data_IF_245656221328
#
_entry.id   IF_245656221328
#
_cell.length_a   1.000
_cell.length_b   1.000
_cell.length_c   1.000
_cell.angle_alpha   90.00
_cell.angle_beta   90.00
_cell.angle_gamma   90.00
#
_symmetry.space_group_name_H-M   'P 1'
#
loop_
_entity.id
_entity.type
_entity.pdbx_description
1 polymer ?
#
# COMPACT_ATOMS: atom_id res chain seq x y z
N UNK A 1 12.09 -33.91 -49.62
CA UNK A 1 10.32 -34.10 -49.17
C UNK A 1 10.81 -32.40 -48.44
N UNK A 2 9.23 -31.96 -48.52
CA UNK A 2 9.30 -30.54 -48.60
C UNK A 2 9.01 -29.57 -47.06
N UNK A 3 10.10 -28.24 -47.33
CA UNK A 3 10.20 -27.76 -45.65
C UNK A 3 8.41 -26.97 -45.78
N UNK A 4 7.50 -27.28 -44.81
CA UNK A 4 6.58 -26.16 -44.91
C UNK A 4 6.65 -25.09 -43.66
N UNK A 5 7.05 -24.04 -43.87
CA UNK A 5 6.99 -23.11 -42.64
C UNK A 5 5.69 -22.41 -42.00
N UNK A 6 5.79 -22.73 -40.83
CA UNK A 6 4.36 -22.43 -40.27
C UNK A 6 4.75 -20.72 -40.18
N UNK A 7 3.70 -19.85 -40.44
CA UNK A 7 4.09 -18.41 -40.68
C UNK A 7 2.79 -18.45 -39.45
N UNK A 8 3.20 -17.82 -37.85
CA UNK A 8 2.35 -17.96 -37.18
C UNK A 8 2.40 -16.28 -36.62
N UNK A 9 0.79 -15.90 -36.76
CA UNK A 9 0.45 -14.66 -37.13
C UNK A 9 1.28 -14.11 -35.90
N UNK A 10 1.54 -12.59 -36.33
CA UNK A 10 1.82 -11.57 -35.20
C UNK A 10 0.89 -10.36 -34.21
N UNK A 11 -0.17 -10.73 -34.76
CA UNK A 11 -1.12 -9.86 -34.70
C UNK A 11 -1.69 -9.53 -33.46
N UNK A 12 -1.70 -10.29 -32.59
CA UNK A 12 -2.59 -10.05 -31.37
C UNK A 12 -2.05 -9.71 -29.96
N UNK A 13 -0.24 -9.55 -30.03
CA UNK A 13 0.51 -9.05 -29.29
C UNK A 13 0.61 -7.30 -29.53
N UNK A 14 0.37 -6.90 -30.70
CA UNK A 14 0.12 -4.92 -31.19
C UNK A 14 -1.28 -5.12 -30.31
N UNK A 15 -1.97 -5.26 -30.80
CA UNK A 15 -3.43 -5.00 -29.86
C UNK A 15 -3.23 -4.97 -28.49
N UNK A 16 -2.76 -5.87 -27.72
CA UNK A 16 -2.83 -5.72 -26.26
C UNK A 16 -1.85 -4.64 -26.26
N UNK A 17 -0.33 -4.60 -26.93
CA UNK A 17 0.49 -3.42 -26.37
C UNK A 17 -0.43 -2.05 -26.16
N UNK A 18 -1.04 -1.75 -27.59
CA UNK A 18 -2.00 -0.08 -27.77
C UNK A 18 -3.01 -0.11 -26.65
N UNK A 19 -3.42 -1.38 -26.02
CA UNK A 19 -4.42 -1.20 -25.43
C UNK A 19 -3.92 -0.39 -24.12
N UNK A 20 -2.91 -1.29 -23.33
CA UNK A 20 -2.11 -1.43 -21.80
C UNK A 20 -1.62 0.55 -22.21
N UNK A 21 -1.11 0.48 -23.31
CA UNK A 21 -0.43 2.27 -24.03
C UNK A 21 -1.52 2.83 -23.52
N UNK A 22 -2.51 2.93 -23.74
CA UNK A 22 -3.41 3.79 -23.58
C UNK A 22 -4.42 3.91 -22.81
N UNK A 23 -4.17 2.61 -21.76
CA UNK A 23 -4.55 2.82 -20.02
C UNK A 23 -3.29 3.58 -19.29
N UNK A 24 -1.65 3.50 -19.52
CA UNK A 24 -1.04 3.99 -18.38
C UNK A 24 -0.94 5.35 -19.22
N UNK A 25 -1.42 5.66 -20.74
CA UNK A 25 -1.22 7.37 -20.22
C UNK A 25 -2.97 8.06 -19.84
N UNK A 26 -3.96 6.98 -20.07
CA UNK A 26 -4.80 7.95 -19.04
C UNK A 26 -4.93 7.74 -17.81
N UNK A 27 -4.11 7.12 -17.03
CA UNK A 27 -4.01 7.43 -15.66
C UNK A 27 -2.98 8.55 -15.02
N UNK A 28 -2.11 8.35 -16.00
CA UNK A 28 -1.25 10.18 -15.54
C UNK A 28 -1.54 11.25 -15.96
N UNK A 29 -2.97 11.44 -15.81
CA UNK A 29 -3.77 12.74 -16.40
C UNK A 29 -4.94 12.98 -15.54
N UNK A 30 -4.92 12.74 -14.61
CA UNK A 30 -6.02 13.37 -13.20
C UNK A 30 -5.86 14.01 -12.70
N UNK A 31 -5.55 14.94 -13.40
CA UNK A 31 -5.16 16.70 -13.17
C UNK A 31 -5.98 17.47 -13.91
N UNK A 32 -6.92 18.26 -14.19
CA UNK A 32 -7.81 19.48 -14.15
C UNK A 32 -7.14 19.36 -16.06
N UNK A 33 -8.83 19.86 -16.61
CA UNK A 33 -8.72 20.27 -17.90
C UNK A 33 -9.30 19.56 -19.07
N UNK A 34 -10.43 18.63 -19.24
CA UNK A 34 -11.01 18.17 -20.20
C UNK A 34 -11.18 19.72 -21.71
N UNK A 35 -10.16 19.17 -21.81
CA UNK A 35 -10.56 19.78 -23.38
C UNK A 35 -10.58 19.33 -24.90
N UNK A 36 -11.79 19.62 -25.41
CA UNK A 36 -12.29 18.92 -26.29
C UNK A 36 -11.45 18.18 -27.14
N UNK A 37 -11.98 17.09 -27.65
CA UNK A 37 -10.91 16.61 -28.58
C UNK A 37 -10.57 16.69 -30.32
N UNK A 38 -11.69 18.06 -30.60
CA UNK A 38 -12.08 18.53 -31.85
C UNK A 38 -10.76 19.68 -31.77
N UNK A 39 -10.60 20.69 -31.58
CA UNK A 39 -9.44 21.86 -30.80
C UNK A 39 -8.57 21.15 -31.00
N UNK A 40 -7.76 20.34 -30.57
CA UNK A 40 -6.52 19.82 -30.55
C UNK A 40 -6.03 18.98 -32.33
N UNK A 41 -6.81 19.10 -33.02
CA UNK A 41 -6.53 18.12 -34.17
C UNK A 41 -6.59 19.54 -34.87
N UNK A 42 -7.15 20.57 -34.94
CA UNK A 42 -7.08 21.41 -35.72
C UNK A 42 -5.80 22.57 -35.94
N UNK A 43 -5.42 22.77 -33.86
CA UNK A 43 -4.14 23.13 -33.86
C UNK A 43 -3.15 22.31 -34.32
N UNK A 44 -3.02 20.68 -33.90
CA UNK A 44 -1.87 20.41 -34.41
C UNK A 44 -1.78 20.38 -36.15
N UNK A 45 -2.79 20.34 -36.80
CA UNK A 45 -2.84 20.39 -38.37
C UNK A 45 -2.20 21.56 -38.97
N UNK A 46 -2.78 22.78 -38.26
CA UNK A 46 -1.96 24.33 -38.19
C UNK A 46 -0.80 24.15 -38.34
N UNK A 47 -0.25 23.48 -37.18
CA UNK A 47 1.78 23.36 -36.77
C UNK A 47 2.36 22.59 -37.36
N UNK A 48 1.76 22.01 -37.49
CA UNK A 48 2.65 20.37 -39.15
C UNK A 48 2.47 21.33 -40.18
N UNK A 49 1.67 22.32 -40.96
CA UNK A 49 1.68 22.64 -42.12
C UNK A 49 2.53 24.02 -42.02
N UNK A 50 2.65 24.51 -41.23
CA UNK A 50 3.70 25.53 -40.94
C UNK A 50 5.07 25.46 -41.08
N UNK A 51 5.23 24.57 -40.67
CA UNK A 51 6.66 23.70 -40.51
C UNK A 51 7.29 23.28 -41.94
N UNK A 52 6.63 23.66 -42.98
CA UNK A 52 7.28 23.78 -44.08
C UNK A 52 7.19 24.74 -44.87
N UNK A 53 6.92 26.07 -44.14
CA UNK A 53 6.92 27.33 -44.93
C UNK A 53 7.66 28.75 -43.73
N UNK A 54 8.35 29.27 -44.39
CA UNK A 54 9.37 30.11 -44.30
C UNK A 54 9.26 31.07 -42.47
N UNK A 55 10.07 31.37 -42.01
CA UNK A 55 10.01 31.80 -40.43
C UNK A 55 9.10 33.34 -40.22
N UNK A 56 8.93 34.13 -41.06
CA UNK A 56 8.01 35.18 -41.49
C UNK A 56 6.53 34.84 -41.21
N UNK A 57 5.78 33.77 -41.98
CA UNK A 57 4.45 33.50 -41.57
C UNK A 57 4.55 32.56 -40.38
N UNK A 58 5.59 31.92 -39.25
CA UNK A 58 4.97 31.43 -38.50
C UNK A 58 4.93 32.58 -37.09
N UNK A 59 5.22 33.49 -37.62
CA UNK A 59 4.95 34.60 -36.43
C UNK A 59 4.10 35.45 -36.42
N UNK A 60 3.63 35.51 -38.00
CA UNK A 60 2.17 35.95 -38.09
C UNK A 60 1.10 35.32 -38.10
N UNK A 61 1.27 33.73 -37.80
CA UNK A 61 0.28 32.96 -37.56
C UNK A 61 0.14 33.07 -36.18
N UNK A 62 1.21 32.62 -35.19
CA UNK A 62 1.00 33.10 -33.84
C UNK A 62 0.46 34.25 -33.23
N UNK A 63 0.36 35.56 -34.16
CA UNK A 63 0.05 36.69 -33.39
C UNK A 63 -1.31 36.76 -33.88
N UNK A 64 -2.22 35.97 -34.95
CA UNK A 64 -3.45 35.97 -35.38
C UNK A 64 -3.98 35.09 -34.15
N UNK A 65 -3.71 33.93 -33.55
CA UNK A 65 -3.84 32.66 -32.58
C UNK A 65 -4.26 33.64 -30.98
N UNK A 66 -3.13 34.79 -30.83
CA UNK A 66 -3.52 35.85 -29.39
C UNK A 66 -4.64 36.69 -29.51
N UNK A 67 -4.92 36.89 -31.27
CA UNK A 67 -6.46 37.73 -31.29
C UNK A 67 -7.71 37.37 -30.94
N UNK A 68 -7.37 36.13 -31.62
CA UNK A 68 -8.51 35.03 -31.88
C UNK A 68 -9.29 34.46 -30.16
N UNK A 69 -8.79 34.11 -29.50
CA UNK A 69 -9.06 33.76 -28.68
C UNK A 69 -10.13 34.64 -27.18
N UNK A 70 -10.94 35.18 -27.20
CA UNK A 70 -11.64 35.90 -26.48
C UNK A 70 -11.72 34.93 -24.69
N UNK A 71 -10.48 34.91 -24.19
CA UNK A 71 -10.40 34.70 -22.88
C UNK A 71 -10.85 34.64 -22.07
N UNK A 72 -11.09 35.95 -21.90
CA UNK A 72 -11.91 37.03 -20.63
C UNK A 72 -13.57 36.36 -20.23
N UNK A 73 -14.30 36.29 -21.35
CA UNK A 73 -15.48 35.76 -21.05
C UNK A 73 -15.98 34.45 -20.90
N UNK A 74 -15.10 33.24 -21.49
CA UNK A 74 -15.18 32.05 -20.59
C UNK A 74 -14.92 31.69 -19.78
N UNK A 75 -13.79 32.23 -19.04
CA UNK A 75 -13.78 32.18 -17.59
C UNK A 75 -14.06 32.41 -16.52
N UNK A 76 -14.81 33.37 -16.81
CA UNK A 76 -16.09 34.46 -16.07
C UNK A 76 -17.60 33.45 -15.48
N UNK A 77 -17.89 32.79 -17.49
CA UNK A 77 -18.58 31.33 -17.31
C UNK A 77 -18.56 30.97 -16.57
N UNK A 78 -16.77 30.24 -16.38
CA UNK A 78 -16.80 28.72 -15.97
C UNK A 78 -16.84 29.20 -13.90
N UNK A 79 -16.37 30.65 -13.95
CA UNK A 79 -16.52 30.78 -12.68
C UNK A 79 -17.35 30.64 -11.95
N UNK A 80 -18.53 31.29 -12.88
CA UNK A 80 -20.04 31.61 -12.19
C UNK A 80 -20.44 30.69 -11.83
N UNK A 81 -20.32 29.42 -12.93
CA UNK A 81 -21.40 28.26 -12.76
C UNK A 81 -20.00 27.07 -11.43
N UNK A 82 -19.34 27.59 -10.90
CA UNK A 82 -18.45 26.43 -9.89
C UNK A 82 -19.07 27.31 -8.84
N UNK A 83 -19.34 28.50 -8.57
CA UNK A 83 -19.61 29.25 -6.95
C UNK A 83 -21.25 28.46 -6.73
N UNK A 84 -21.79 27.56 -7.57
CA UNK A 84 -23.42 27.91 -7.22
C UNK A 84 -23.36 26.56 -6.61
N UNK A 85 -22.41 25.36 -6.70
CA UNK A 85 -22.41 24.15 -5.82
C UNK A 85 -21.81 24.12 -4.62
N UNK A 86 -22.00 24.40 -3.90
CA UNK A 86 -20.76 23.66 -2.58
C UNK A 86 -22.05 22.17 -2.09
N UNK A 87 -21.79 21.71 -2.04
CA UNK A 87 -21.98 20.35 -1.73
C UNK A 87 -22.21 20.27 0.14
N UNK A 88 -23.18 20.50 0.70
CA UNK A 88 -23.56 20.28 2.21
C UNK A 88 -22.56 20.03 2.56
N UNK A 89 -22.12 20.97 3.57
CA UNK A 89 -20.93 20.05 4.45
C UNK A 89 -21.71 19.64 5.37
N UNK A 90 -21.66 18.32 5.46
CA UNK A 90 -22.32 17.40 6.65
C UNK A 90 -21.07 17.84 7.47
N UNK A 91 -21.41 18.22 8.35
CA UNK A 91 -20.84 18.11 10.29
C UNK A 91 -19.66 16.77 9.76
N UNK A 92 -18.16 16.90 10.50
CA UNK A 92 -17.73 15.74 10.73
C UNK A 92 -17.94 14.57 11.34
N UNK A 93 -19.20 15.01 12.20
CA UNK A 93 -19.87 13.67 13.29
C UNK A 93 -20.92 12.97 12.50
N UNK A 94 -21.94 13.49 11.27
CA UNK A 94 -22.64 12.98 10.54
C UNK A 94 -21.59 11.97 9.51
N UNK A 95 -20.93 12.60 9.06
CA UNK A 95 -19.84 11.46 8.04
C UNK A 95 -19.05 10.28 8.90
N UNK A 96 -18.57 10.90 10.36
CA UNK A 96 -18.18 9.51 10.91
C UNK A 96 -19.25 8.36 11.53
N UNK A 97 -20.51 8.84 11.68
CA UNK A 97 -21.85 7.97 12.06
C UNK A 97 -21.85 7.79 11.19
N UNK A 98 -22.20 7.93 9.44
CA UNK A 98 -22.37 6.89 8.00
C UNK A 98 -21.21 6.46 7.33
N UNK A 99 -20.10 6.28 8.15
CA UNK A 99 -18.94 5.28 7.92
C UNK A 99 -18.87 4.21 8.97
N UNK A 100 -19.44 4.46 9.62
CA UNK A 100 -19.93 3.36 11.19
C UNK A 100 -21.51 2.49 10.56
N UNK A 101 -22.60 3.54 9.66
CA UNK A 101 -23.42 2.76 9.78
C UNK A 101 -23.35 1.21 8.71
N UNK A 102 -22.35 1.69 7.60
CA UNK A 102 -22.90 0.46 6.61
C UNK A 102 -22.08 -1.27 7.50
N UNK A 103 -20.78 -0.84 8.10
CA UNK A 103 -20.35 -1.97 8.74
C UNK A 103 -21.57 -2.91 10.17
N UNK A 104 -21.77 -1.60 10.63
CA UNK A 104 -22.75 -2.14 11.73
C UNK A 104 -24.17 -2.64 10.97
N UNK A 105 -24.68 -1.76 9.66
CA UNK A 105 -25.80 -2.84 9.40
C UNK A 105 -25.90 -3.80 8.62
N UNK A 106 -24.33 -4.36 7.73
CA UNK A 106 -24.25 -5.67 8.01
C UNK A 106 -24.12 -7.02 8.89
N UNK A 107 -23.56 -6.33 10.06
CA UNK A 107 -23.70 -7.16 11.18
C UNK A 107 -24.71 -7.38 11.77
N UNK A 108 -25.80 -6.94 11.97
CA UNK A 108 -27.21 -6.73 12.23
C UNK A 108 -27.99 -7.73 11.15
N UNK A 109 -27.55 -7.27 10.38
CA UNK A 109 -28.25 -8.26 8.68
C UNK A 109 -27.84 -9.59 8.64
N UNK A 110 -26.81 -10.16 9.53
CA UNK A 110 -25.69 -10.76 9.11
C UNK A 110 -26.34 -11.74 10.81
N UNK A 111 -26.72 -11.36 11.67
CA UNK A 111 -27.49 -11.71 12.83
C UNK A 111 -28.81 -11.66 12.51
N UNK A 112 -29.52 -11.10 12.07
CA UNK A 112 -31.29 -11.50 11.61
C UNK A 112 -30.82 -12.55 10.66
N UNK A 113 -30.40 -12.92 9.68
CA UNK A 113 -30.09 -13.59 8.89
C UNK A 113 -29.96 -14.96 9.88
N UNK A 114 -28.71 -15.28 10.39
CA UNK A 114 -28.47 -16.31 11.14
C UNK A 114 -29.80 -16.80 12.35
N UNK A 115 -30.45 -15.84 12.55
CA UNK A 115 -31.19 -16.07 13.67
C UNK A 115 -32.61 -16.44 12.98
N UNK A 116 -33.20 -16.24 12.25
CA UNK A 116 -34.01 -16.27 10.83
C UNK A 116 -34.12 -18.00 10.58
N UNK A 117 -32.79 -18.07 10.69
CA UNK A 117 -32.62 -19.81 10.08
C UNK A 117 -32.16 -19.95 8.76
N UNK A 118 -32.20 -18.95 7.80
CA UNK A 118 -31.82 -18.74 6.62
C UNK A 118 -30.20 -18.90 6.39
N UNK A 119 -29.27 -19.11 7.14
CA UNK A 119 -28.04 -19.40 7.05
C UNK A 119 -27.84 -20.43 8.51
N UNK A 120 -27.37 -21.43 8.01
CA UNK A 120 -26.61 -22.57 8.96
C UNK A 120 -26.00 -22.52 9.93
N UNK A 121 -26.26 -22.80 11.02
CA UNK A 121 -25.28 -21.96 11.85
C UNK A 121 -23.74 -22.60 11.73
N UNK A 122 -23.47 -24.16 11.15
CA UNK A 122 -22.33 -24.70 10.79
C UNK A 122 -22.01 -24.52 9.95
N UNK A 123 -22.69 -23.25 8.88
CA UNK A 123 -21.77 -22.85 7.75
C UNK A 123 -21.41 -21.58 8.23
N UNK A 124 -22.29 -20.71 8.93
CA UNK A 124 -21.96 -19.41 9.43
C UNK A 124 -22.59 -19.15 10.74
N UNK A 125 -22.09 -18.99 12.18
CA UNK A 125 -22.59 -18.86 13.39
C UNK A 125 -23.47 -17.10 13.19
N UNK A 126 -24.17 -17.23 13.90
CA UNK A 126 -24.90 -15.70 14.73
C UNK A 126 -23.78 -15.16 15.39
N UNK A 127 -23.45 -13.36 15.21
CA UNK A 127 -22.40 -13.28 15.45
C UNK A 127 -22.69 -13.26 17.59
N UNK A 128 -23.30 -13.11 17.59
CA UNK A 128 -23.84 -13.28 19.38
C UNK A 128 -23.40 -14.39 19.62
N UNK A 129 -23.85 -15.52 19.31
CA UNK A 129 -22.54 -17.03 19.37
C UNK A 129 -21.10 -16.76 19.08
N UNK A 130 -20.50 -16.10 18.02
CA UNK A 130 -18.82 -16.03 18.46
C UNK A 130 -18.46 -14.83 19.49
N UNK A 131 -19.46 -14.02 19.68
CA UNK A 131 -18.86 -13.43 20.99
C UNK A 131 -18.78 -14.53 22.13
N UNK A 132 -20.37 -15.16 22.54
CA UNK A 132 -20.25 -15.82 23.24
C UNK A 132 -18.93 -16.55 23.86
N UNK A 133 -18.89 -17.61 22.52
CA UNK A 133 -17.46 -18.47 22.39
C UNK A 133 -16.18 -17.39 22.80
N UNK A 134 -16.08 -16.28 21.96
CA UNK A 134 -14.95 -15.08 22.65
C UNK A 134 -14.67 -15.17 23.94
N UNK A 135 -16.02 -15.31 25.04
CA UNK A 135 -15.71 -15.11 26.27
C UNK A 135 -15.32 -16.26 26.64
N UNK A 136 -16.35 -17.06 26.66
CA UNK A 136 -15.96 -18.55 26.93
C UNK A 136 -14.66 -19.09 26.89
N UNK A 137 -13.53 -18.55 25.65
CA UNK A 137 -12.21 -18.82 25.51
C UNK A 137 -11.26 -18.05 26.05
N UNK A 138 -11.96 -16.58 26.72
CA UNK A 138 -10.84 -15.94 27.29
C UNK A 138 -10.94 -15.77 29.04
N UNK A 139 -12.04 -16.50 29.25
CA UNK A 139 -12.27 -17.08 30.72
C UNK A 139 -11.83 -18.10 30.99
N UNK A 140 -11.42 -19.15 30.35
CA UNK A 140 -10.39 -19.93 30.02
C UNK A 140 -9.09 -19.94 29.83
N UNK A 141 -8.42 -19.34 29.80
CA UNK A 141 -7.11 -18.51 29.60
C UNK A 141 -6.76 -18.95 28.06
N UNK A 142 -7.21 -19.98 26.99
CA UNK A 142 -6.53 -20.01 26.37
C UNK A 142 -6.74 -19.77 25.06
N UNK A 143 -7.15 -18.48 24.83
CA UNK A 143 -7.54 -17.22 23.77
C UNK A 143 -6.43 -16.36 23.80
N UNK A 144 -6.08 -15.95 25.07
CA UNK A 144 -5.15 -14.60 26.10
C UNK A 144 -3.83 -15.26 25.80
N UNK A 145 -3.96 -16.59 26.08
CA UNK A 145 -2.58 -17.35 25.68
C UNK A 145 -2.16 -17.67 24.41
N UNK A 146 -2.97 -17.91 23.55
CA UNK A 146 -2.63 -17.93 21.91
C UNK A 146 -2.68 -16.46 21.53
N UNK A 147 -3.49 -15.58 21.50
CA UNK A 147 -3.05 -14.36 21.22
C UNK A 147 -1.58 -13.83 21.76
N UNK A 148 -1.23 -14.13 23.14
CA UNK A 148 -0.01 -13.53 23.86
C UNK A 148 1.46 -13.78 22.29
N UNK A 149 0.79 -15.56 22.53
CA UNK A 149 2.14 -16.32 21.88
C UNK A 149 2.20 -15.63 20.32
N UNK A 150 1.24 -15.53 19.54
CA UNK A 150 0.87 -14.57 18.19
C UNK A 150 1.75 -13.53 18.40
N UNK A 151 1.21 -12.26 19.15
CA UNK A 151 1.77 -11.04 19.28
C UNK A 151 3.39 -11.41 19.55
N UNK A 152 4.10 -12.44 20.53
CA UNK A 152 5.76 -11.91 20.97
C UNK A 152 5.70 -12.50 19.42
N UNK A 153 5.79 -13.48 18.68
CA UNK A 153 6.53 -13.62 17.74
C UNK A 153 6.29 -12.57 16.62
N UNK A 154 4.78 -12.50 16.41
CA UNK A 154 4.89 -11.10 15.68
C UNK A 154 5.88 -9.70 15.76
N UNK A 155 5.99 -9.65 17.06
CA UNK A 155 6.84 -8.74 17.73
C UNK A 155 8.63 -8.94 17.49
N UNK A 156 9.07 -10.34 17.78
CA UNK A 156 10.05 -10.58 17.97
C UNK A 156 10.81 -10.84 16.08
N UNK A 157 9.59 -10.87 15.45
CA UNK A 157 10.03 -11.43 14.04
C UNK A 157 9.86 -9.73 13.15
N UNK A 158 9.30 -8.95 13.60
CA UNK A 158 9.39 -7.56 13.11
C UNK A 158 10.37 -6.45 13.89
N UNK A 159 10.61 -7.27 14.76
CA UNK A 159 12.30 -5.94 15.84
C UNK A 159 12.98 -6.43 14.65
N UNK A 160 13.48 -7.83 14.33
CA UNK A 160 14.62 -8.65 13.57
C UNK A 160 14.70 -8.25 12.12
N UNK A 161 13.16 -8.22 11.20
CA UNK A 161 12.88 -7.67 10.04
C UNK A 161 13.20 -6.70 9.79
N UNK A 162 12.79 -5.61 10.72
CA UNK A 162 13.03 -4.10 10.48
C UNK A 162 13.97 -4.21 10.62
N UNK A 163 15.10 -4.09 11.46
CA UNK A 163 16.56 -3.76 12.15
C UNK A 163 16.65 -3.96 10.87
N UNK A 164 17.07 -5.45 9.94
CA UNK A 164 17.89 -5.64 9.26
C UNK A 164 17.41 -5.19 8.01
N UNK A 165 15.96 -4.89 7.14
CA UNK A 165 15.72 -3.80 6.44
C UNK A 165 15.94 -2.85 6.37
N UNK A 166 16.08 -2.04 7.77
CA UNK A 166 16.67 -0.72 7.78
C UNK A 166 18.64 -0.61 7.99
N UNK A 167 19.17 -1.96 8.25
CA UNK A 167 20.39 -1.92 7.83
C UNK A 167 20.89 -1.56 6.11
N UNK A 168 20.17 -2.74 5.67
CA UNK A 168 20.24 -2.89 4.39
C UNK A 168 19.78 -1.87 3.66
N UNK A 169 18.60 -1.38 3.93
CA UNK A 169 18.25 -0.20 2.93
C UNK A 169 18.78 1.36 3.21
N UNK A 170 19.37 1.52 4.21
CA UNK A 170 20.17 2.33 4.90
C UNK A 170 21.93 2.40 4.22
N UNK A 171 22.16 1.16 3.91
CA UNK A 171 23.55 0.97 3.24
C UNK A 171 23.58 1.00 1.61
N UNK A 172 21.98 1.05 1.16
CA UNK A 172 21.88 1.11 -0.12
C UNK A 172 21.58 2.15 -0.53
N UNK A 173 21.02 2.91 0.69
CA UNK A 173 20.41 4.38 -0.29
C UNK A 173 21.93 5.46 -0.13
N UNK A 174 22.82 5.33 0.85
CA UNK A 174 23.96 6.37 1.09
C UNK A 174 25.14 5.62 -0.03
N UNK A 175 24.94 4.40 -0.42
CA UNK A 175 26.27 3.55 -1.24
C UNK A 175 25.27 3.05 -2.97
N UNK A 176 25.99 3.75 -3.71
CA UNK A 176 26.17 3.15 -4.74
C UNK A 176 26.65 2.00 -5.41
N UNK A 177 27.57 1.28 -4.87
CA UNK A 177 28.75 0.41 -4.85
C UNK A 177 27.91 -0.71 -3.85
N UNK A 178 27.16 -0.20 -2.30
CA UNK A 178 26.05 -1.26 -2.27
C UNK A 178 24.52 -1.69 -2.46
N UNK A 179 24.32 -0.70 -4.00
CA UNK A 179 23.13 -0.92 -4.33
C UNK A 179 23.60 -1.91 -5.76
N UNK A 180 24.60 -1.51 -6.67
CA UNK A 180 25.48 -2.23 -7.75
C UNK A 180 25.15 -3.67 -7.13
N UNK A 181 26.02 -3.69 -6.08
CA UNK A 181 26.18 -5.38 -5.78
C UNK A 181 25.25 -5.97 -4.94
N UNK A 182 24.08 -4.92 -4.20
CA UNK A 182 22.96 -5.65 -3.38
C UNK A 182 21.70 -5.52 -3.94
N UNK A 183 21.20 -4.41 -4.50
CA UNK A 183 19.86 -4.22 -4.78
C UNK A 183 19.57 -4.97 -5.47
N UNK A 184 19.83 -6.03 -6.40
CA UNK A 184 19.20 -6.72 -7.58
C UNK A 184 19.29 -7.74 -7.28
N UNK A 185 19.98 -8.57 -6.13
CA UNK A 185 20.11 -9.96 -5.56
C UNK A 185 18.85 -9.98 -4.89
N UNK A 186 18.56 -8.43 -3.67
CA UNK A 186 17.28 -8.03 -3.12
C UNK A 186 16.14 -8.41 -3.55
N UNK A 187 15.59 -7.71 -5.25
CA UNK A 187 15.14 -7.51 -5.88
C UNK A 187 15.02 -8.70 -6.35
N UNK A 188 15.95 -9.80 -6.80
CA UNK A 188 14.90 -11.55 -6.99
C UNK A 188 14.68 -12.49 -6.25
N UNK A 189 15.22 -11.97 -4.52
CA UNK A 189 14.90 -12.04 -3.37
C UNK A 189 13.29 -12.45 -3.66
N UNK A 190 13.15 -10.91 -3.64
CA UNK A 190 11.54 -10.72 -3.32
C UNK A 190 10.52 -11.02 -4.01
N UNK A 191 10.73 -10.87 -5.50
CA UNK A 191 10.24 -11.65 -6.34
C UNK A 191 9.66 -13.29 -5.50
N UNK A 192 10.33 -13.81 -5.45
CA UNK A 192 9.73 -15.15 -4.54
C UNK A 192 8.58 -15.06 -3.69
N UNK A 193 7.69 -15.73 -3.42
CA UNK A 193 6.67 -15.68 -2.36
C UNK A 193 6.91 -16.30 -1.57
N UNK A 194 7.16 -15.46 -0.67
CA UNK A 194 7.55 -16.12 0.79
C UNK A 194 6.96 -17.30 1.29
N UNK A 195 5.14 -17.95 0.92
CA UNK A 195 4.78 -19.32 0.91
C UNK A 195 5.65 -20.02 0.44
N UNK A 196 6.68 -19.59 -0.61
CA UNK A 196 6.81 -20.85 -1.33
C UNK A 196 8.25 -21.25 -0.64
N UNK A 197 8.73 -20.75 0.36
CA UNK A 197 9.98 -20.16 0.92
C UNK A 197 9.70 -21.45 2.40
N UNK A 198 8.46 -21.63 2.79
CA UNK A 198 8.12 -22.20 3.99
C UNK A 198 8.23 -23.74 3.87
N UNK A 199 8.59 -24.48 2.88
CA UNK A 199 9.13 -25.59 3.00
C UNK A 199 10.61 -25.78 3.23
N UNK A 200 10.74 -24.72 2.56
CA UNK A 200 12.49 -25.01 2.97
C UNK A 200 13.10 -24.16 4.30
N UNK A 201 12.53 -23.23 4.60
CA UNK A 201 12.49 -22.97 5.85
C UNK A 201 12.70 -24.13 7.34
N UNK A 202 11.38 -24.84 6.66
CA UNK A 202 10.97 -25.84 8.35
C UNK A 202 12.39 -26.71 8.05
N UNK A 203 12.62 -27.56 6.59
CA UNK A 203 14.19 -28.30 6.84
C UNK A 203 14.79 -27.61 7.44
N UNK A 204 15.44 -25.63 6.96
CA UNK A 204 16.47 -25.33 7.59
C UNK A 204 16.40 -25.48 9.24
N UNK A 205 15.31 -24.80 9.78
CA UNK A 205 15.27 -24.69 11.37
C UNK A 205 14.50 -25.52 11.78
N UNK A 206 14.14 -26.53 11.60
CA UNK A 206 12.89 -27.80 11.79
C UNK A 206 11.37 -27.06 11.94
N UNK A 207 10.70 -27.62 12.41
CA UNK A 207 9.13 -26.79 12.98
C UNK A 207 9.54 -26.80 13.94
N UNK A 208 8.88 -25.06 14.90
CA UNK A 208 9.25 -24.73 15.38
C UNK A 208 9.08 -23.17 15.81
N UNK A 209 9.46 -22.74 16.70
CA UNK A 209 9.29 -21.14 16.85
C UNK A 209 10.50 -20.26 16.27
N UNK A 210 11.02 -20.81 15.72
CA UNK A 210 12.45 -19.79 14.77
C UNK A 210 12.08 -20.03 13.51
N UNK A 211 10.77 -21.12 12.81
CA UNK A 211 10.71 -21.01 11.42
C UNK A 211 9.59 -20.26 11.35
N UNK A 212 8.56 -19.82 12.20
CA UNK A 212 7.18 -18.51 12.65
C UNK A 212 7.94 -17.29 12.74
N UNK A 213 9.14 -16.85 13.74
CA UNK A 213 9.77 -15.73 14.00
C UNK A 213 10.61 -15.31 12.45
N UNK A 214 11.50 -16.77 11.75
CA UNK A 214 12.21 -16.21 10.36
C UNK A 214 11.52 -15.44 9.47
N UNK A 215 10.09 -16.45 9.19
CA UNK A 215 9.27 -16.35 8.01
C UNK A 215 8.61 -14.57 8.00
N UNK A 216 8.12 -14.13 9.67
CA UNK A 216 7.61 -12.88 9.93
C UNK A 216 8.90 -12.18 9.76
N UNK A 217 9.79 -12.23 10.28
CA UNK A 217 11.43 -11.49 9.95
C UNK A 217 11.43 -11.08 8.15
N UNK A 218 11.45 -12.18 7.59
CA UNK A 218 11.56 -12.47 5.85
C UNK A 218 10.62 -11.42 5.46
N UNK A 219 9.53 -11.57 5.75
CA UNK A 219 8.11 -10.64 5.03
C UNK A 219 8.46 -8.78 5.63
N UNK A 220 8.36 -8.52 6.80
CA UNK A 220 9.08 -7.54 7.22
C UNK A 220 10.39 -6.84 6.47
N UNK A 221 11.49 -7.18 6.43
CA UNK A 221 12.71 -7.32 5.54
C UNK A 221 12.28 -6.16 4.67
N UNK A 222 11.73 -6.55 3.97
CA UNK A 222 11.73 -6.17 2.23
C UNK A 222 10.76 -4.74 2.49
N UNK A 223 9.46 -4.53 3.00
CA UNK A 223 8.82 -3.43 2.69
C UNK A 223 9.74 -2.20 3.61
N UNK A 224 10.57 -2.41 4.42
CA UNK A 224 11.07 -1.75 5.43
C UNK A 224 12.47 -1.17 4.18
N UNK A 225 13.14 -2.27 3.66
CA UNK A 225 14.62 -2.12 3.16
C UNK A 225 13.77 -1.16 1.80
N UNK A 226 12.67 -1.39 1.59
CA UNK A 226 12.47 -0.43 -0.27
C UNK A 226 12.24 0.84 0.02
N UNK A 227 11.58 0.86 1.25
CA UNK A 227 10.91 2.47 1.23
C UNK A 227 12.31 3.48 2.02
N UNK A 228 12.94 2.41 2.94
CA UNK A 228 14.31 3.51 3.90
C UNK A 228 15.39 3.47 2.77
N UNK A 229 15.30 2.92 1.38
CA UNK A 229 16.13 3.14 0.09
C UNK A 229 15.71 4.11 -0.50
N UNK A 230 14.69 3.95 -0.70
CA UNK A 230 13.48 5.05 -1.44
C UNK A 230 13.53 6.89 -0.76
N UNK A 231 13.00 6.44 0.70
CA UNK A 231 13.02 7.81 1.16
C UNK A 231 14.45 8.46 1.23
N UNK A 232 15.79 8.07 1.45
CA UNK A 232 16.93 8.57 1.30
C UNK A 232 17.01 8.90 0.40
N UNK A 233 17.23 7.89 -0.99
CA UNK A 233 17.30 9.13 -2.49
C UNK A 233 16.27 9.57 -3.01
N UNK A 234 15.28 9.87 -2.49
CA UNK A 234 14.37 11.02 -2.96
C UNK A 234 14.50 12.64 -1.93
N UNK A 235 15.42 12.22 -1.43
CA UNK A 235 15.75 13.98 -1.00
C UNK A 235 16.36 14.67 -1.81
N UNK A 236 15.89 15.78 -1.55
CA UNK A 236 16.44 17.38 -2.95
C UNK A 236 18.04 17.60 -2.62
N UNK A 237 18.71 17.38 -3.90
CA UNK A 237 19.97 17.61 -3.79
C UNK A 237 20.16 18.70 -3.18
N UNK A 238 19.50 19.71 -3.95
CA UNK A 238 19.43 21.03 -3.60
C UNK A 238 19.74 21.17 -1.61
N UNK A 239 18.91 20.61 -1.31
CA UNK A 239 18.89 20.74 0.57
C UNK A 239 20.37 19.86 0.41
N UNK A 240 20.44 19.10 0.30
CA UNK A 240 22.00 18.66 0.97
C UNK A 240 23.40 19.94 0.74
N UNK A 241 23.31 19.96 -0.58
CA UNK A 241 24.20 21.57 -0.81
C UNK A 241 23.94 22.36 0.25
N UNK A 242 22.75 23.14 0.13
CA UNK A 242 22.24 23.89 1.13
C UNK A 242 22.67 23.74 2.69
N UNK A 243 22.84 22.58 3.25
CA UNK A 243 23.59 21.92 4.53
C UNK A 243 25.04 22.00 4.61
N UNK A 244 25.65 21.62 3.20
CA UNK A 244 27.26 21.94 2.89
C UNK A 244 27.81 23.27 3.58
N UNK A 245 26.97 24.46 2.50
CA UNK A 245 26.93 25.80 2.62
C UNK A 245 27.44 26.28 4.03
N UNK A 246 26.23 25.81 4.74
CA UNK A 246 26.24 26.05 6.20
C UNK A 246 27.26 25.75 6.90
N UNK A 247 28.02 24.69 6.23
CA UNK A 247 29.39 24.25 7.07
C UNK A 247 28.84 22.88 7.99
N UNK A 248 27.78 22.05 7.58
CA UNK A 248 27.20 21.11 8.12
C UNK A 248 28.15 19.76 7.83
N UNK A 249 28.09 19.11 9.10
CA UNK A 249 28.99 17.96 8.86
C UNK A 249 28.59 16.80 8.04
N UNK A 250 29.15 15.57 7.66
CA UNK A 250 29.03 14.59 7.46
C UNK A 250 27.02 13.87 8.26
N UNK A 251 28.03 13.92 9.02
CA UNK A 251 26.65 12.91 10.17
C UNK A 251 25.79 14.22 10.35
N UNK A 252 25.92 15.46 10.67
CA UNK A 252 25.09 16.30 10.62
C UNK A 252 24.26 16.84 9.68
N UNK A 253 24.86 16.32 8.48
CA UNK A 253 23.82 16.16 7.13
C UNK A 253 22.84 15.31 7.40
N UNK A 254 23.21 13.42 7.74
CA UNK A 254 22.40 12.36 8.14
C UNK A 254 21.16 12.70 9.03
N UNK A 255 21.64 13.90 10.13
CA UNK A 255 20.70 13.44 11.31
C UNK A 255 19.76 15.20 10.92
N UNK A 256 19.87 16.03 10.54
CA UNK A 256 19.11 17.38 9.87
C UNK A 256 18.44 16.82 9.33
N UNK A 257 18.68 16.61 7.83
CA UNK A 257 18.61 16.74 6.94
C UNK A 257 17.98 15.25 6.35
N UNK A 258 18.76 14.43 6.08
CA UNK A 258 18.69 13.31 5.21
C UNK A 258 17.61 12.01 6.44
N UNK A 259 17.76 11.83 7.18
CA UNK A 259 16.93 11.11 8.11
C UNK A 259 15.53 11.91 8.43
N UNK A 260 15.17 13.25 8.73
CA UNK A 260 14.08 13.45 8.91
C UNK A 260 13.44 13.72 7.55
N UNK A 261 14.06 13.88 6.54
CA UNK A 261 13.27 13.83 4.90
C UNK A 261 13.13 12.67 4.23
N UNK A 262 13.52 11.44 4.90
CA UNK A 262 13.41 9.98 4.91
C UNK A 262 12.35 9.41 5.64
N UNK A 263 12.12 10.13 6.65
CA UNK A 263 11.12 9.35 7.47
C UNK A 263 9.67 9.38 7.11
N UNK A 264 9.17 10.25 6.26
CA UNK A 264 7.68 9.64 5.89
C UNK A 264 7.78 8.60 5.25
N UNK A 265 8.60 8.07 4.27
CA UNK A 265 8.85 7.25 3.53
C UNK A 265 9.63 5.61 4.57
N UNK A 266 10.20 6.29 4.99
CA UNK A 266 10.05 4.75 6.20
C UNK A 266 9.40 4.47 6.53
N UNK A 267 8.09 5.29 7.29
CA UNK A 267 6.87 4.86 8.45
C UNK A 267 6.09 5.02 7.25
N UNK A 268 5.89 4.95 6.43
CA UNK A 268 5.12 3.75 5.18
C UNK A 268 5.52 2.62 5.32
N UNK A 269 7.05 2.34 5.34
CA UNK A 269 7.51 0.98 5.08
C UNK A 269 7.07 0.29 6.53
N UNK A 270 7.22 1.08 7.13
CA UNK A 270 6.82 0.43 8.70
C UNK A 270 5.63 -0.26 8.31
N UNK A 271 4.03 0.52 7.88
CA UNK A 271 3.16 0.55 8.01
C UNK A 271 2.60 -0.76 7.14
N UNK A 272 3.16 -1.10 5.62
CA UNK A 272 2.96 -2.07 5.07
C UNK A 272 4.11 -3.54 5.93
N UNK A 273 5.31 -2.90 6.58
CA UNK A 273 5.71 -3.81 7.21
C UNK A 273 4.98 -5.13 8.47
N UNK A 274 3.91 -3.65 8.73
CA UNK A 274 3.37 -4.56 10.17
C UNK A 274 1.89 -5.22 9.42
N UNK A 275 1.57 -5.00 8.13
CA UNK A 275 0.48 -5.79 7.64
C UNK A 275 0.83 -7.09 7.02
N UNK A 276 2.22 -6.73 6.61
CA UNK A 276 2.70 -8.42 5.74
C UNK A 276 3.47 -9.44 7.37
N UNK A 277 3.79 -8.40 8.43
CA UNK A 277 4.41 -9.14 9.70
C UNK A 277 3.16 -10.11 9.39
N UNK A 278 2.00 -9.77 10.37
CA UNK A 278 0.55 -10.74 10.21
C UNK A 278 0.31 -11.68 9.60
N UNK A 279 0.01 -11.08 7.88
CA UNK A 279 -0.05 -12.01 6.85
C UNK A 279 0.86 -13.33 7.21
N UNK A 280 2.31 -12.54 7.54
CA UNK A 280 3.46 -14.14 7.51
C UNK A 280 3.12 -15.12 8.70
N UNK A 281 2.56 -14.39 9.92
CA UNK A 281 2.41 -15.24 10.76
C UNK A 281 1.24 -16.19 10.86
N UNK A 282 0.37 -15.61 10.66
CA UNK A 282 -0.99 -16.31 10.21
C UNK A 282 -0.46 -17.24 9.37
N UNK A 283 0.18 -17.38 8.10
CA UNK A 283 0.60 -18.82 7.70
C UNK A 283 1.55 -19.43 8.60
N UNK A 284 1.98 -19.26 9.00
CA UNK A 284 3.36 -20.11 9.59
C UNK A 284 3.17 -20.30 10.90
N UNK A 285 1.72 -20.07 11.65
CA UNK A 285 0.84 -20.74 12.39
C UNK A 285 -0.02 -21.85 11.83
N UNK A 286 -0.88 -21.75 10.63
CA UNK A 286 -1.13 -22.56 10.36
C UNK A 286 -0.35 -23.81 9.70
N UNK A 287 0.62 -24.24 10.22
CA UNK A 287 1.71 -25.37 9.63
C UNK A 287 2.59 -25.61 11.16
N UNK A 288 1.98 -26.55 11.91
CA UNK A 288 2.75 -27.19 12.64
C UNK A 288 3.25 -26.32 14.02
N UNK A 289 2.05 -25.67 14.11
CA UNK A 289 2.24 -24.76 15.25
C UNK A 289 1.24 -25.74 16.07
N UNK A 290 1.59 -25.68 17.93
CA UNK A 290 1.05 -25.78 19.07
C UNK A 290 0.58 -24.92 19.85
N UNK A 291 0.24 -23.51 19.00
CA UNK A 291 -0.30 -22.38 19.98
C UNK A 291 0.12 -21.60 19.42
N UNK A 292 -0.96 -20.24 19.78
CA UNK A 292 -1.04 -19.12 18.60
C UNK A 292 -2.62 -19.27 17.67
N UNK A 293 -3.02 -18.09 17.86
CA UNK A 293 -4.49 -18.00 16.71
C UNK A 293 -4.17 -18.91 15.43
N UNK A 294 -3.32 -18.90 15.32
CA UNK A 294 -3.60 -19.79 13.55
C UNK A 294 -3.49 -20.98 13.76
N UNK A 295 -3.21 -21.28 14.54
CA UNK A 295 -3.04 -22.99 15.64
C UNK A 295 -4.92 -22.90 15.90
N UNK A 296 -5.27 -22.13 17.08
CA UNK A 296 -6.66 -21.92 17.38
C UNK A 296 -7.75 -21.92 15.99
N UNK A 297 -7.81 -21.50 14.95
CA UNK A 297 -8.11 -21.70 14.01
C UNK A 297 -7.98 -22.83 12.75
N UNK A 298 -6.95 -23.96 12.63
CA UNK A 298 -6.91 -24.88 12.65
C UNK A 298 -7.48 -26.01 13.23
N UNK A 299 -7.06 -26.05 14.98
CA UNK A 299 -7.43 -26.97 15.50
C UNK A 299 -9.56 -26.72 15.53
N UNK A 300 -9.76 -25.92 15.21
CA UNK A 300 -11.14 -25.64 15.08
C UNK A 300 -11.42 -26.07 13.57
N UNK A 301 -10.87 -26.24 12.65
CA UNK A 301 -11.49 -26.49 11.22
C UNK A 301 -11.44 -27.77 11.52
N UNK A 302 -10.42 -28.94 12.08
CA UNK A 302 -10.01 -30.15 12.10
C UNK A 302 -11.43 -30.63 13.04
N UNK A 303 -12.06 -29.84 14.19
CA UNK A 303 -12.83 -29.91 14.84
C UNK A 303 -14.68 -29.49 14.36
N UNK A 304 -14.68 -28.92 13.40
CA UNK A 304 -15.71 -28.00 12.46
C UNK A 304 -16.68 -27.40 13.64
N UNK A 305 -15.88 -26.29 14.46
CA UNK A 305 -16.20 -25.38 15.51
C UNK A 305 -15.89 -24.26 14.62
N UNK A 306 -17.25 -23.72 13.84
CA UNK A 306 -16.99 -22.99 13.16
C UNK A 306 -17.11 -21.44 13.59
N UNK A 307 -17.55 -21.60 14.87
CA UNK A 307 -18.01 -20.60 15.63
C UNK A 307 -16.31 -19.83 16.75
N UNK A 308 -15.50 -20.52 16.48
CA UNK A 308 -14.38 -20.32 16.63
C UNK A 308 -13.14 -19.95 15.29
N UNK A 309 -13.23 -20.87 14.11
CA UNK A 309 -13.24 -20.17 12.94
C UNK A 309 -13.80 -18.79 12.77
N UNK A 310 -14.93 -18.70 12.90
CA UNK A 310 -15.24 -17.16 12.58
C UNK A 310 -14.37 -16.22 13.90
N UNK A 311 -14.24 -16.35 14.90
CA UNK A 311 -13.43 -15.63 16.10
C UNK A 311 -12.26 -15.80 15.58
N UNK A 312 -11.29 -16.57 15.13
CA UNK A 312 -9.86 -16.33 14.49
C UNK A 312 -9.86 -15.23 13.44
N UNK A 313 -10.93 -15.06 12.87
CA UNK A 313 -11.22 -13.98 12.02
C UNK A 313 -11.34 -13.15 11.88
N UNK A 314 -12.53 -12.68 13.16
CA UNK A 314 -12.36 -11.36 13.61
C UNK A 314 -11.66 -11.00 14.20
N UNK A 315 -10.18 -11.63 14.97
CA UNK A 315 -9.20 -11.61 15.94
C UNK A 315 -8.30 -11.07 15.17
N UNK A 316 -8.07 -11.90 13.33
CA UNK A 316 -7.14 -11.06 12.50
C UNK A 316 -7.45 -9.51 12.24
N UNK A 317 -8.85 -9.34 11.77
CA UNK A 317 -9.08 -8.72 11.85
C UNK A 317 -8.91 -6.86 12.61
N UNK A 318 -9.30 -7.16 13.65
CA UNK A 318 -8.80 -6.60 14.94
C UNK A 318 -7.66 -6.11 15.32
N UNK A 319 -6.47 -7.25 14.62
CA UNK A 319 -5.26 -6.88 15.22
C UNK A 319 -4.94 -5.68 13.64
N UNK A 320 -5.13 -6.12 12.10
CA UNK A 320 -4.71 -5.78 11.26
C UNK A 320 -5.58 -4.24 11.70
N UNK A 321 -6.64 -3.97 11.71
CA UNK A 321 -6.96 -2.35 12.87
C UNK A 321 -5.48 -1.86 13.59
N UNK A 322 -5.94 -2.42 14.94
CA UNK A 322 -4.88 -2.10 15.90
C UNK A 322 -3.42 -2.09 15.00
N UNK A 323 -2.78 -2.80 14.06
CA UNK A 323 -1.96 -2.73 13.67
C UNK A 323 -1.97 -1.18 12.66
N UNK A 324 -2.88 -1.04 12.30
CA UNK A 324 -2.89 0.08 11.27
C UNK A 324 -3.07 1.59 11.96
N UNK A 325 -3.84 1.25 13.04
CA UNK A 325 -4.03 2.57 14.21
C UNK A 325 -2.95 3.25 14.95
N UNK A 326 -1.69 2.26 15.25
CA UNK A 326 -0.20 2.31 15.68
C UNK A 326 0.41 2.91 14.74
N UNK A 327 0.29 2.67 12.92
CA UNK A 327 0.62 3.49 12.69
C UNK A 327 0.49 4.54 12.23
N UNK A 328 -0.57 4.90 12.05
CA UNK A 328 -0.69 5.90 12.24
C UNK A 328 -0.70 6.86 13.12
N UNK A 329 -0.90 6.42 13.88
CA UNK A 329 -0.27 7.01 15.59
C UNK A 329 1.33 7.40 15.44
N UNK A 330 1.98 6.53 15.02
CA UNK A 330 3.64 6.46 15.03
C UNK A 330 3.49 7.53 13.77
N UNK A 331 3.17 7.82 12.54
CA UNK A 331 2.92 9.01 11.50
C UNK A 331 2.60 10.42 11.77
N UNK A 332 1.49 10.36 12.62
CA UNK A 332 1.09 11.75 13.73
C UNK A 332 2.25 12.45 14.60
N UNK A 333 2.78 11.43 15.28
CA UNK A 333 3.70 11.64 15.97
C UNK A 333 5.24 11.66 15.75
N UNK A 334 5.57 11.42 15.26
CA UNK A 334 6.84 11.65 14.10
C UNK A 334 6.85 12.50 13.30
N UNK A 335 5.47 12.71 12.51
CA UNK A 335 5.58 13.69 11.24
C UNK A 335 4.59 14.94 11.43
N UNK A 336 4.49 15.24 12.84
CA UNK A 336 3.92 16.28 13.21
C UNK A 336 4.93 17.81 12.35
N UNK A 337 5.68 17.69 12.12
CA UNK A 337 6.49 18.94 11.46
C UNK A 337 6.34 19.23 9.97
N UNK A 338 5.57 17.58 9.08
CA UNK A 338 5.44 17.57 8.05
C UNK A 338 3.82 18.43 7.06
N UNK A 339 3.92 19.09 6.71
CA UNK A 339 2.70 19.62 5.81
C UNK A 339 1.58 18.50 5.67
N UNK A 340 1.93 17.54 5.26
CA UNK A 340 0.93 16.64 4.92
C UNK A 340 -0.03 15.69 6.43
N UNK A 341 1.01 15.62 7.19
CA UNK A 341 1.04 14.77 8.85
C UNK A 341 0.28 16.02 9.38
N UNK A 342 0.73 17.50 9.95
CA UNK A 342 0.24 18.39 10.09
C UNK A 342 -0.99 18.57 9.74
N UNK A 343 -1.91 17.95 11.60
CA UNK A 343 -3.27 17.86 11.37
C UNK A 343 -3.91 18.85 11.00
N UNK A 344 -5.12 19.37 10.15
CA UNK A 344 -6.03 20.22 9.75
C UNK A 344 -6.10 21.41 10.68
N UNK A 345 -5.50 22.44 10.88
CA UNK A 345 -6.16 23.99 11.46
C UNK A 345 -7.34 24.21 10.29
#
# INVERSE_FOLDING_TARGET
>A
LKNRSISVRSNSWDSFARVMNNAVIGSAASGSSCLFPVQRRVACRSLNDARHRNPETERAALSNIEHAVPTTKFNQAQAASAEGAHPPQLGKHHLLLLSWLAPAALVIVWELLARAGWISPQVLPAPSKVVATAIKLATTDSLLNDLGVSLLRAASGFAIGASVGFALGTLVGFSRIAEAAIDRSVQMIRAIPFLAVLPLVIVWLGVGEAEKIFLVALGVTFPIYINTTLGIRQIDPKLIELGRVQGLSRLGLIRRIILPGALPSILTGVRYALATAWLALVVAETIGAQSGIGFLAMDAREFLRTDVIVLTIVIYALIGVAADAIARWLERRLLAWHPNYGGGR
#
